data_IF_629089911879
#
_entry.id   IF_629089911879
#
_cell.length_a   1.000
_cell.length_b   1.000
_cell.length_c   1.000
_cell.angle_alpha   90.00
_cell.angle_beta   90.00
_cell.angle_gamma   90.00
#
_symmetry.space_group_name_H-M   'P 1'
#
loop_
_entity.id
_entity.type
_entity.pdbx_description
1 polymer ?
#
# COMPACT_ATOMS: atom_id res chain seq x y z
N UNK A 1 -11.64 28.95 3.66
CA UNK A 1 -11.37 27.85 5.16
C UNK A 1 -10.33 27.35 4.70
N UNK A 2 -9.06 27.39 5.16
CA UNK A 2 -7.94 26.93 4.51
C UNK A 2 -7.52 25.55 4.66
N UNK A 3 -6.41 24.93 3.62
CA UNK A 3 -5.94 23.39 3.91
C UNK A 3 -5.80 23.12 5.17
N UNK A 4 -5.42 23.82 5.92
CA UNK A 4 -5.08 23.18 7.60
C UNK A 4 -5.73 22.72 8.27
N UNK A 5 -7.18 23.07 7.86
CA UNK A 5 -8.41 22.40 8.74
C UNK A 5 -8.75 21.14 8.49
N UNK A 6 -8.82 20.86 7.28
CA UNK A 6 -8.80 19.41 6.90
C UNK A 6 -8.23 18.15 7.72
N UNK A 7 -6.55 18.86 7.75
CA UNK A 7 -5.41 17.66 8.49
C UNK A 7 -6.27 17.71 9.71
N UNK A 8 -6.31 19.29 10.64
CA UNK A 8 -6.62 18.76 12.07
C UNK A 8 -8.04 18.20 12.39
N UNK A 9 -9.18 18.11 11.78
CA UNK A 9 -10.29 16.95 11.81
C UNK A 9 -9.70 16.18 11.20
N UNK A 10 -9.31 15.37 10.55
CA UNK A 10 -8.74 13.96 10.24
C UNK A 10 -7.89 13.09 11.12
N UNK A 11 -7.03 14.41 11.47
CA UNK A 11 -6.21 13.83 12.87
C UNK A 11 -6.93 13.56 14.23
N UNK A 12 -8.17 14.27 14.67
CA UNK A 12 -8.97 14.27 15.67
C UNK A 12 -9.64 12.85 15.63
N UNK A 13 -10.50 12.92 14.33
CA UNK A 13 -10.88 11.93 14.27
C UNK A 13 -10.10 10.19 14.01
N UNK A 14 -9.24 10.38 13.62
CA UNK A 14 -7.94 8.93 13.97
C UNK A 14 -7.76 9.03 15.23
N UNK A 15 -7.50 9.91 15.83
CA UNK A 15 -7.01 10.06 17.40
C UNK A 15 -8.09 9.36 18.44
N UNK A 16 -9.53 9.68 18.12
CA UNK A 16 -10.84 9.03 18.62
C UNK A 16 -11.23 7.58 18.58
N UNK A 17 -10.20 7.39 17.59
CA UNK A 17 -11.00 6.37 16.58
C UNK A 17 -10.06 4.89 17.38
N UNK A 18 -9.01 5.27 17.67
CA UNK A 18 -7.55 4.50 18.05
C UNK A 18 -7.80 4.57 19.65
N UNK A 19 -8.67 5.94 20.82
CA UNK A 19 -8.53 5.67 21.90
C UNK A 19 -10.19 4.69 22.32
N UNK A 20 -11.02 4.66 21.63
CA UNK A 20 -12.09 4.14 21.21
C UNK A 20 -11.96 2.08 21.66
N UNK A 21 -10.63 1.83 21.08
CA UNK A 21 -10.07 0.36 21.25
C UNK A 21 -10.34 0.24 22.89
N UNK A 22 -9.86 0.69 23.77
CA UNK A 22 -9.91 0.61 24.90
C UNK A 22 -10.69 0.66 25.76
N UNK A 23 -11.52 1.05 25.10
CA UNK A 23 -13.02 1.37 25.91
C UNK A 23 -14.34 1.33 24.92
N UNK A 24 -14.08 -0.07 24.39
CA UNK A 24 -15.09 -0.56 23.58
C UNK A 24 -15.67 -2.15 24.25
N UNK A 25 -17.28 -1.93 24.84
CA UNK A 25 -17.49 -2.72 25.42
C UNK A 25 -18.13 -4.11 24.82
N UNK A 26 -17.74 -4.26 23.23
CA UNK A 26 -17.42 -5.61 22.38
C UNK A 26 -16.20 -5.80 21.98
N UNK A 27 -16.05 -6.94 21.59
CA UNK A 27 -15.36 -7.60 20.47
C UNK A 27 -15.17 -6.90 19.10
N UNK A 28 -13.63 -6.30 18.90
CA UNK A 28 -13.34 -5.74 17.84
C UNK A 28 -13.63 -7.07 16.32
N UNK A 29 -14.16 -6.59 15.71
CA UNK A 29 -14.45 -7.88 13.96
C UNK A 29 -13.44 -6.97 13.14
N UNK A 30 -13.54 -7.93 12.07
CA UNK A 30 -12.51 -7.86 10.70
C UNK A 30 -12.70 -6.34 10.44
N UNK A 31 -13.24 -5.78 10.46
CA UNK A 31 -13.72 -4.12 9.36
C UNK A 31 -13.29 -3.10 10.57
N UNK A 32 -13.83 -3.08 11.75
CA UNK A 32 -13.19 -2.42 13.13
C UNK A 32 -11.69 -2.70 13.13
N UNK A 33 -10.96 -3.53 12.90
CA UNK A 33 -9.34 -4.03 13.25
C UNK A 33 -9.21 -3.49 11.84
N UNK A 34 -9.44 -3.30 10.34
CA UNK A 34 -9.04 -2.43 9.65
C UNK A 34 -8.72 -1.72 9.43
N UNK A 35 -9.85 -0.53 9.78
CA UNK A 35 -10.52 0.74 10.29
C UNK A 35 -9.63 1.54 11.15
N UNK A 36 -9.08 0.52 12.08
CA UNK A 36 -8.06 1.50 13.13
C UNK A 36 -6.85 0.51 12.70
N UNK A 37 -6.28 0.11 11.83
CA UNK A 37 -4.80 0.18 10.94
C UNK A 37 -4.91 1.02 10.19
N UNK A 38 -5.66 1.76 9.36
CA UNK A 38 -5.93 2.88 8.66
C UNK A 38 -5.85 3.95 9.13
N UNK A 39 -6.15 4.23 10.45
CA UNK A 39 -6.33 5.14 11.37
C UNK A 39 -4.72 5.37 11.64
N UNK A 40 -4.41 4.08 12.20
CA UNK A 40 -2.69 4.43 12.48
C UNK A 40 -2.03 4.61 11.16
N UNK A 41 -1.84 3.86 10.21
CA UNK A 41 -1.20 4.50 8.78
C UNK A 41 -1.92 6.49 8.67
N UNK A 42 -2.67 6.84 8.89
CA UNK A 42 -2.63 7.93 8.49
C UNK A 42 -2.50 9.28 9.58
N UNK A 43 -2.19 8.56 11.01
CA UNK A 43 -1.76 9.14 12.28
C UNK A 43 0.38 8.81 12.26
N UNK A 44 0.85 8.05 11.42
CA UNK A 44 1.92 7.41 11.75
C UNK A 44 1.88 7.08 12.76
N UNK A 45 1.03 6.37 13.92
CA UNK A 45 1.28 5.69 15.39
C UNK A 45 1.70 4.31 15.19
N UNK A 46 3.26 4.31 14.74
CA UNK A 46 3.39 2.77 15.26
C UNK A 46 2.86 1.95 16.91
N UNK A 47 2.82 2.88 17.68
CA UNK A 47 2.81 1.91 18.95
C UNK A 47 1.15 1.76 18.70
N UNK A 48 0.63 2.52 18.40
CA UNK A 48 -1.44 1.70 18.22
C UNK A 48 -1.22 0.62 17.42
N UNK A 49 -0.43 0.69 16.68
CA UNK A 49 -0.62 -0.07 15.23
C UNK A 49 -0.19 -1.52 15.93
N UNK A 50 1.13 -1.42 16.84
CA UNK A 50 1.89 -2.97 17.42
C UNK A 50 0.57 -3.40 18.36
N UNK A 51 -0.01 -2.52 19.11
CA UNK A 51 -0.93 -2.68 20.06
C UNK A 51 -2.14 -3.86 19.22
N UNK A 52 -2.68 -3.59 18.39
CA UNK A 52 -3.76 -4.00 17.43
C UNK A 52 -3.18 -5.46 17.14
N UNK A 53 -1.85 -4.62 16.16
CA UNK A 53 -0.79 -6.38 15.86
C UNK A 53 -1.10 -7.15 17.17
N UNK A 54 -0.98 -7.03 18.28
CA UNK A 54 -1.01 -7.82 19.25
C UNK A 54 -2.45 -8.75 19.83
N UNK A 55 -3.32 -7.74 19.53
CA UNK A 55 -4.45 -8.56 19.38
C UNK A 55 -4.87 -9.29 18.33
N UNK A 56 -4.54 -8.90 16.84
CA UNK A 56 -4.98 -9.83 15.73
C UNK A 56 -3.87 -10.81 15.88
N UNK A 57 -2.79 -11.52 16.86
CA UNK A 57 -2.19 -12.58 17.05
C UNK A 57 -2.63 -13.35 18.19
N UNK A 58 -3.62 -12.58 18.78
CA UNK A 58 -4.11 -13.11 19.98
C UNK A 58 -5.52 -14.07 19.95
N UNK A 59 -6.10 -13.45 18.72
CA UNK A 59 -7.26 -13.75 18.58
C UNK A 59 -7.52 -14.13 17.19
N UNK A 60 -6.36 -14.92 16.48
CA UNK A 60 -6.53 -15.69 15.24
C UNK A 60 -6.93 -14.77 13.93
N UNK A 61 -6.59 -13.66 14.54
CA UNK A 61 -7.00 -12.71 12.78
C UNK A 61 -5.80 -12.61 12.19
N UNK A 62 -4.84 -13.22 12.04
CA UNK A 62 -3.16 -13.10 11.38
C UNK A 62 -3.85 -13.85 10.11
N UNK A 63 -4.53 -15.01 10.40
CA UNK A 63 -4.67 -15.56 8.76
C UNK A 63 -5.50 -15.23 7.81
N UNK A 64 -6.40 -13.88 8.47
CA UNK A 64 -7.65 -13.18 6.94
C UNK A 64 -5.82 -12.41 6.56
N UNK A 65 -6.27 -12.85 5.17
CA UNK A 65 -5.45 -11.99 4.12
C UNK A 65 -5.73 -10.10 3.83
N UNK A 66 -7.07 -9.93 4.30
CA UNK A 66 -7.32 -8.78 4.36
C UNK A 66 -6.74 -7.81 5.37
N UNK A 67 -6.43 -8.65 6.72
CA UNK A 67 -6.09 -7.72 7.76
C UNK A 67 -4.83 -7.82 7.72
N UNK A 68 -4.09 -8.54 6.90
CA UNK A 68 -2.63 -8.95 6.75
C UNK A 68 -1.86 -7.85 5.61
N UNK A 69 -2.96 -7.59 4.58
CA UNK A 69 -2.32 -6.13 3.80
C UNK A 69 -2.82 -4.68 4.57
N UNK A 70 -3.59 -4.99 5.59
CA UNK A 70 -4.18 -3.59 6.45
C UNK A 70 -3.02 -3.58 7.47
N UNK A 71 -2.07 -4.38 7.50
CA UNK A 71 -0.62 -4.60 8.45
C UNK A 71 0.74 -4.31 7.86
N UNK A 72 0.46 -4.71 6.53
CA UNK A 72 1.36 -4.81 5.85
C UNK A 72 1.98 -2.96 5.46
N UNK A 73 0.31 -2.08 4.59
CA UNK A 73 0.31 -1.09 4.84
C UNK A 73 0.71 0.12 5.97
N UNK A 74 0.29 -0.06 7.26
CA UNK A 74 0.04 0.36 8.58
C UNK A 74 1.59 0.51 8.75
N UNK A 75 2.15 -1.13 8.86
CA UNK A 75 3.79 -1.03 9.09
C UNK A 75 4.97 0.03 8.25
N UNK A 76 4.52 -0.39 6.79
CA UNK A 76 5.03 0.00 5.76
C UNK A 76 5.00 2.00 5.95
N UNK A 77 4.07 2.78 6.00
CA UNK A 77 3.34 3.80 6.30
C UNK A 77 4.27 4.61 7.44
N UNK A 78 4.21 3.75 8.75
CA UNK A 78 4.49 3.85 9.96
C UNK A 78 6.90 4.06 9.56
N UNK A 79 7.20 3.39 8.45
CA UNK A 79 8.87 3.57 8.65
C UNK A 79 9.35 2.25 8.34
N UNK A 80 8.11 0.97 8.80
CA UNK A 80 8.47 -0.31 9.68
C UNK A 80 8.50 -1.41 8.03
N UNK A 81 9.04 -1.24 6.61
CA UNK A 81 9.15 -2.10 5.79
C UNK A 81 10.03 -3.26 6.46
N UNK A 82 10.81 -3.64 7.40
CA UNK A 82 10.91 -4.98 7.80
C UNK A 82 9.58 -5.40 8.31
N UNK A 83 8.74 -5.00 8.66
CA UNK A 83 7.82 -5.57 9.60
C UNK A 83 6.60 -5.81 8.45
N UNK A 84 6.51 -5.55 7.45
CA UNK A 84 5.76 -5.33 6.20
C UNK A 84 5.90 -6.24 5.36
N UNK A 85 7.28 -6.99 4.98
CA UNK A 85 8.29 -7.61 4.48
C UNK A 85 8.10 -9.43 5.28
N UNK A 86 8.32 -9.33 6.50
CA UNK A 86 7.96 -10.45 7.08
C UNK A 86 6.69 -10.85 7.40
N UNK A 87 5.94 -10.11 7.24
CA UNK A 87 3.91 -9.97 7.58
C UNK A 87 3.69 -10.84 5.85
N UNK A 88 4.11 -10.44 4.84
CA UNK A 88 4.09 -11.04 3.73
C UNK A 88 4.67 -12.08 3.09
N UNK A 89 5.78 -12.40 3.62
CA UNK A 89 6.75 -14.04 3.33
C UNK A 89 6.25 -14.59 4.51
N UNK A 90 5.35 -14.62 5.40
CA UNK A 90 4.71 -15.55 6.45
C UNK A 90 2.97 -15.78 5.95
N UNK A 91 2.56 -15.10 4.84
CA UNK A 91 1.17 -15.22 4.18
C UNK A 91 1.34 -15.98 3.68
N UNK A 92 0.68 -17.44 3.86
CA UNK A 92 0.29 -18.73 2.91
C UNK A 92 -0.74 -18.37 1.36
N UNK A 93 -1.47 -17.28 2.01
CA UNK A 93 -2.43 -16.58 0.83
C UNK A 93 -1.88 -15.45 0.67
N UNK A 94 -1.92 -14.89 -0.62
CA UNK A 94 -1.76 -13.32 -0.79
C UNK A 94 -2.76 -13.12 -1.94
N UNK A 95 -3.63 -12.21 -1.01
CA UNK A 95 -4.64 -11.37 -2.21
C UNK A 95 -4.08 -10.48 -3.11
N UNK A 96 -4.63 -9.65 -3.77
CA UNK A 96 -4.38 -8.60 -4.31
C UNK A 96 -4.18 -7.48 -3.89
N UNK A 97 -4.48 -7.20 -2.70
CA UNK A 97 -4.44 -6.31 -1.67
C UNK A 97 -3.39 -6.31 -0.96
N UNK A 98 -3.24 -7.39 -0.65
CA UNK A 98 -1.44 -7.89 0.36
C UNK A 98 -0.54 -8.08 -1.16
N UNK A 99 -0.29 -7.93 -2.27
CA UNK A 99 0.30 -7.43 -3.29
C UNK A 99 0.63 -6.05 -3.52
N UNK A 100 -0.38 -5.53 -3.64
CA UNK A 100 -0.34 -4.23 -3.87
C UNK A 100 0.26 -3.35 -2.76
N UNK A 101 -0.22 -3.64 -1.53
CA UNK A 101 0.62 -2.76 -0.45
C UNK A 101 1.83 -3.46 -0.26
N UNK A 102 2.23 -4.50 -0.91
CA UNK A 102 3.72 -4.79 -0.73
C UNK A 102 4.49 -4.06 -1.62
N UNK A 103 3.93 -3.97 -3.14
CA UNK A 103 4.50 -3.10 -4.16
C UNK A 103 4.35 -1.54 -3.91
N UNK A 104 3.14 -0.87 -3.37
CA UNK A 104 3.15 0.55 -2.79
C UNK A 104 4.45 0.67 -2.06
N UNK A 105 4.66 0.06 -0.97
CA UNK A 105 5.75 -0.30 0.52
C UNK A 105 6.98 0.20 0.05
N UNK A 106 7.45 -0.94 -1.08
CA UNK A 106 8.67 -0.91 -1.65
C UNK A 106 8.87 0.37 -2.54
N UNK A 107 7.71 0.92 -3.12
CA UNK A 107 7.92 1.84 -3.99
C UNK A 107 8.30 3.11 -2.96
N UNK A 108 7.43 3.11 -1.12
CA UNK A 108 7.31 4.62 -0.52
C UNK A 108 9.07 4.28 -0.26
N UNK A 109 9.76 3.36 0.62
CA UNK A 109 10.88 3.70 0.65
C UNK A 109 12.25 3.43 -0.28
N UNK A 110 11.50 3.35 -1.81
CA UNK A 110 12.61 3.97 -2.88
C UNK A 110 13.39 2.96 -3.20
N UNK A 111 12.96 1.53 -3.17
CA UNK A 111 13.26 0.62 -3.55
C UNK A 111 12.41 -0.11 -4.58
N UNK A 112 12.31 0.82 -5.82
CA UNK A 112 11.64 -0.12 -7.43
C UNK A 112 11.94 -1.20 -8.12
N UNK A 113 13.16 -1.41 -7.78
CA UNK A 113 13.62 -2.79 -8.24
C UNK A 113 13.07 -3.95 -7.37
N UNK A 114 12.80 -3.96 -6.34
CA UNK A 114 11.92 -4.40 -5.49
C UNK A 114 11.08 -4.53 -5.54
N UNK A 115 10.09 -3.13 -5.81
CA UNK A 115 8.63 -3.26 -6.37
C UNK A 115 8.18 -3.74 -7.49
N UNK A 116 8.88 -4.02 -8.65
CA UNK A 116 9.18 -4.66 -9.96
C UNK A 116 9.28 -6.36 -9.59
N UNK A 117 10.21 -6.29 -8.81
CA UNK A 117 10.42 -8.32 -8.38
C UNK A 117 9.12 -9.16 -7.52
N UNK A 118 8.45 -7.63 -6.95
CA UNK A 118 7.35 -8.77 -6.20
C UNK A 118 6.20 -8.64 -7.31
N UNK A 119 5.88 -7.26 -7.95
CA UNK A 119 5.10 -7.53 -9.41
C UNK A 119 4.95 -8.48 -10.22
N UNK A 120 6.27 -8.68 -10.74
CA UNK A 120 6.28 -10.13 -11.35
C UNK A 120 6.13 -11.48 -10.72
N UNK A 121 6.78 -11.90 -9.04
CA UNK A 121 5.84 -12.75 -8.19
C UNK A 121 4.68 -12.92 -8.16
N UNK A 122 3.73 -11.39 -8.48
CA UNK A 122 2.25 -11.93 -8.41
C UNK A 122 2.10 -12.60 -9.79
N UNK A 123 2.73 -11.74 -11.06
CA UNK A 123 2.11 -12.05 -12.09
C UNK A 123 2.49 -13.89 -11.89
N UNK A 124 3.59 -14.73 -11.79
CA UNK A 124 3.81 -15.98 -11.38
C UNK A 124 3.46 -16.73 -10.86
N UNK A 125 2.99 -16.02 -9.77
CA UNK A 125 1.80 -17.22 -9.18
C UNK A 125 0.34 -17.18 -9.73
N UNK A 126 0.02 -16.51 -10.64
CA UNK A 126 -1.30 -16.22 -11.51
C UNK A 126 -2.17 -15.04 -10.87
N UNK A 127 -1.70 -13.95 -10.03
CA UNK A 127 -2.69 -13.06 -9.50
C UNK A 127 -2.65 -12.07 -10.69
N UNK A 128 -3.93 -12.09 -11.24
CA UNK A 128 -3.98 -10.80 -12.64
C UNK A 128 -3.60 -9.44 -11.82
N UNK A 129 -3.01 -8.74 -12.25
CA UNK A 129 -2.05 -7.72 -11.55
C UNK A 129 -3.85 -6.81 -12.34
N UNK A 130 -3.64 -5.55 -11.18
CA UNK A 130 -5.29 -4.64 -11.47
C UNK A 130 -4.55 -2.87 -11.80
N UNK A 131 -5.45 -2.12 -12.17
CA UNK A 131 -5.54 -0.60 -12.31
C UNK A 131 -4.08 -0.32 -10.93
N UNK A 132 -4.86 -0.77 -9.99
CA UNK A 132 -4.10 -0.46 -8.47
C UNK A 132 -2.83 -0.55 -8.44
N UNK A 133 -2.58 -1.89 -9.42
CA UNK A 133 -1.10 -2.71 -9.38
C UNK A 133 -0.13 -1.99 -10.28
N UNK A 134 -0.89 -1.75 -11.41
CA UNK A 134 -0.06 -0.73 -12.04
C UNK A 134 0.47 0.78 -11.42
N UNK A 135 -0.99 1.20 -11.32
CA UNK A 135 -0.44 2.86 -10.28
C UNK A 135 1.02 2.80 -9.25
N UNK A 136 0.55 1.36 -8.28
CA UNK A 136 2.08 1.46 -7.11
C UNK A 136 3.16 0.81 -7.97
N UNK A 137 3.58 0.32 -9.28
CA UNK A 137 4.47 0.11 -9.81
C UNK A 137 5.08 1.16 -10.90
N UNK A 138 4.17 1.84 -11.34
CA UNK A 138 4.28 3.31 -11.86
C UNK A 138 4.78 4.12 -10.61
N UNK A 139 4.49 4.70 -10.40
CA UNK A 139 4.90 5.11 -8.80
C UNK A 139 5.86 4.83 -8.45
N UNK A 140 6.56 3.86 -8.13
CA UNK A 140 7.67 3.08 -7.51
C UNK A 140 8.93 2.76 -8.77
N UNK A 141 8.30 3.34 -9.86
CA UNK A 141 9.85 3.19 -10.81
C UNK A 141 9.66 4.85 -11.13
N UNK A 142 8.94 5.37 -11.39
CA UNK A 142 9.16 6.75 -10.94
C UNK A 142 9.86 7.56 -9.75
N UNK A 143 9.76 6.66 -8.54
CA UNK A 143 10.62 7.52 -7.25
C UNK A 143 12.17 6.82 -7.09
N UNK A 144 11.98 6.10 -8.06
CA UNK A 144 13.49 5.04 -8.14
C UNK A 144 14.25 5.52 -9.64
N UNK A 145 13.25 6.27 -10.31
CA UNK A 145 14.16 7.00 -11.80
C UNK A 145 14.58 4.99 -12.57
N UNK A 146 13.29 4.72 -12.54
CA UNK A 146 13.47 3.74 -13.33
C UNK A 146 12.36 3.78 -14.61
N UNK A 147 12.76 4.80 -15.37
CA UNK A 147 11.77 5.03 -16.63
C UNK A 147 11.66 4.50 -17.47
N UNK A 148 12.57 3.69 -17.82
CA UNK A 148 12.69 3.05 -19.42
C UNK A 148 11.62 1.65 -18.35
N UNK A 149 12.17 1.05 -17.47
CA UNK A 149 10.96 0.03 -16.68
C UNK A 149 9.60 0.21 -16.74
N UNK A 150 9.41 1.18 -16.47
CA UNK A 150 8.10 2.30 -15.82
C UNK A 150 7.43 2.08 -17.19
N UNK A 151 7.90 2.85 -18.21
CA UNK A 151 7.38 3.23 -19.28
C UNK A 151 6.87 1.65 -19.90
N UNK A 152 7.75 0.79 -20.03
CA UNK A 152 7.85 -0.40 -20.63
C UNK A 152 6.25 -1.45 -20.25
N UNK A 153 6.34 -1.12 -18.70
CA UNK A 153 5.22 -1.63 -17.97
C UNK A 153 4.12 -0.90 -18.08
N UNK A 154 3.93 0.57 -18.64
CA UNK A 154 2.66 1.16 -19.14
C UNK A 154 2.67 1.06 -20.63
N UNK A 155 3.18 0.46 -21.53
CA UNK A 155 3.00 0.19 -22.72
C UNK A 155 2.45 -0.92 -22.73
N UNK A 156 2.90 -2.13 -22.60
CA UNK A 156 2.67 -3.57 -22.32
C UNK A 156 0.86 -3.98 -21.33
N UNK A 157 0.30 -2.60 -20.69
CA UNK A 157 -0.33 -2.86 -20.24
C UNK A 157 -1.95 -3.56 -20.25
N UNK A 158 -2.09 -2.99 -21.44
CA UNK A 158 -3.25 -3.60 -22.37
C UNK A 158 -3.04 -5.05 -23.01
N UNK A 159 -2.02 -4.70 -23.39
CA UNK A 159 -1.96 -5.81 -24.74
C UNK A 159 -1.09 -7.74 -23.87
N UNK A 160 -0.69 -7.54 -22.97
CA UNK A 160 0.09 -8.84 -22.43
C UNK A 160 -0.56 -8.25 -20.88
N UNK A 161 -1.71 -7.97 -20.02
CA UNK A 161 -1.93 -7.99 -18.95
C UNK A 161 -3.68 -7.83 -18.84
N UNK A 162 -4.08 -7.41 -20.07
CA UNK A 162 -5.25 -6.74 -20.47
C UNK A 162 -6.21 -5.96 -18.93
N UNK A 163 -5.38 -4.96 -18.80
CA UNK A 163 -5.38 -3.86 -18.03
C UNK A 163 -5.39 -2.65 -18.71
N UNK A 164 -6.81 -1.42 -19.04
CA UNK A 164 -6.68 -0.70 -19.40
C UNK A 164 -6.21 0.67 -18.82
N UNK A 165 -5.74 1.47 -19.24
CA UNK A 165 -5.40 3.00 -19.12
C UNK A 165 -6.34 3.54 -17.97
N UNK A 166 -6.03 4.27 -17.16
CA UNK A 166 -7.20 5.10 -16.35
C UNK A 166 -5.86 6.69 -16.66
N UNK A 167 -6.81 7.74 -16.00
CA UNK A 167 -5.76 9.18 -15.53
C UNK A 167 -4.83 8.44 -15.03
N UNK A 168 -5.09 8.10 -13.69
CA UNK A 168 -4.26 8.16 -12.99
C UNK A 168 -2.69 7.42 -12.90
N UNK A 169 -3.05 6.33 -14.45
CA UNK A 169 -1.43 5.87 -14.67
C UNK A 169 -0.86 7.12 -15.65
N UNK A 170 -1.69 7.34 -16.21
CA UNK A 170 -0.65 8.77 -17.32
C UNK A 170 -0.20 9.92 -16.06
N UNK A 171 -1.16 10.08 -15.02
CA UNK A 171 -0.60 11.26 -13.99
C UNK A 171 0.84 10.40 -13.38
N UNK A 172 0.95 8.71 -13.11
CA UNK A 172 2.48 8.49 -13.37
C UNK A 172 3.04 8.49 -13.93
N UNK A 173 3.00 8.08 -15.30
CA UNK A 173 3.99 8.94 -16.17
C UNK A 173 4.47 10.06 -16.44
N UNK A 174 3.78 11.22 -15.89
CA UNK A 174 3.96 12.27 -16.42
C UNK A 174 4.75 12.83 -15.30
N UNK A 175 4.83 12.50 -14.58
CA UNK A 175 5.93 13.01 -13.12
C UNK A 175 6.70 12.35 -13.37
N UNK A 176 6.77 10.56 -13.56
CA UNK A 176 8.34 10.03 -13.82
C UNK A 176 8.96 10.73 -15.09
N UNK A 177 8.89 11.31 -16.37
CA UNK A 177 9.67 12.13 -16.80
C UNK A 177 9.64 13.18 -17.31
N UNK A 178 8.78 13.74 -15.75
CA UNK A 178 8.92 15.40 -15.80
C UNK A 178 10.24 15.52 -14.84
N UNK A 179 10.17 14.71 -13.81
CA UNK A 179 11.74 14.01 -12.93
C UNK A 179 13.00 13.89 -13.91
N UNK A 180 12.56 13.71 -15.22
CA UNK A 180 13.87 13.55 -15.63
C UNK A 180 14.02 14.40 -17.42
N UNK A 181 13.11 15.15 -17.09
CA UNK A 181 13.22 16.09 -18.12
C UNK A 181 12.98 16.23 -19.61
N UNK A 182 12.13 14.31 -19.49
CA UNK A 182 11.42 13.83 -20.68
C UNK A 182 9.88 14.44 -20.98
N UNK A 183 9.60 15.28 -21.05
CA UNK A 183 7.88 16.06 -21.11
C UNK A 183 7.54 15.81 -22.60
N UNK A 184 8.91 16.08 -23.43
CA UNK A 184 8.50 15.65 -24.86
C UNK A 184 7.70 13.97 -25.25
N UNK A 185 7.94 13.42 -24.18
CA UNK A 185 7.70 12.42 -24.42
C UNK A 185 6.39 11.43 -24.41
N UNK A 186 5.58 12.54 -23.85
CA UNK A 186 3.88 12.69 -23.32
C UNK A 186 3.07 12.59 -24.68
#
# INVERSE_FOLDING_TARGET
MELHDLGSFSKQGGENRVRLFKNMDFEPDEITIVTMLSSCTHLGTIRYGKQIHGYILRSNFHKNSFINAALIDMYSNCGRLDISIIIFGSSSEKTIASWNSMISAYGFHSEGRKAIEVFNEMIMTKTPPTKTSFINLLSACGHSGLVEEGIGYYNCMLDEYGVERVTEHNVCVVDMLGRCGRLSEV
#
